data_IF_527178405662
#
_entry.id   IF_527178405662
#
_cell.length_a   1.000
_cell.length_b   1.000
_cell.length_c   1.000
_cell.angle_alpha   90.00
_cell.angle_beta   90.00
_cell.angle_gamma   90.00
#
_symmetry.space_group_name_H-M   'P 1'
#
loop_
_entity.id
_entity.type
_entity.pdbx_description
1 polymer ?
#
# COMPACT_ATOMS: atom_id res chain seq x y z
N UNK A 1 26.85 -5.41 4.36
CA UNK A 1 25.48 -4.75 4.89
C UNK A 1 25.38 -4.71 3.42
N UNK A 2 24.12 -4.22 2.66
CA UNK A 2 23.63 -3.78 1.64
C UNK A 2 21.85 -3.57 1.79
N UNK A 3 21.66 -2.19 1.46
CA UNK A 3 20.25 -1.95 1.30
C UNK A 3 19.58 -2.67 -0.05
N UNK A 4 18.86 -2.87 0.20
CA UNK A 4 17.92 -3.50 -1.68
C UNK A 4 16.76 -2.60 -2.11
N UNK A 5 17.34 -1.87 -2.74
CA UNK A 5 16.34 -1.09 -4.05
C UNK A 5 15.98 -2.00 -5.61
N UNK A 6 14.71 -1.69 -5.70
CA UNK A 6 13.23 -1.50 -4.85
C UNK A 6 13.35 -2.54 -3.85
N UNK A 7 12.62 -2.24 -2.44
CA UNK A 7 12.35 -3.24 -1.50
C UNK A 7 10.75 -3.39 -1.59
N UNK A 8 10.10 -3.28 -0.72
CA UNK A 8 8.77 -3.90 -0.35
C UNK A 8 7.69 -1.90 -0.20
N UNK A 9 6.15 -2.69 -0.43
CA UNK A 9 5.32 -1.49 0.05
C UNK A 9 4.54 -1.59 1.03
N UNK A 10 4.51 -0.90 2.14
CA UNK A 10 3.32 -1.26 3.27
C UNK A 10 1.94 -0.34 2.15
N UNK A 11 0.92 -0.90 2.60
CA UNK A 11 -0.27 -0.63 2.55
C UNK A 11 -1.64 -0.97 3.78
N UNK A 12 -2.52 0.47 3.47
CA UNK A 12 -3.58 -0.02 4.35
C UNK A 12 -4.60 0.19 3.63
N UNK A 13 -5.33 -0.91 3.40
CA UNK A 13 -6.82 -1.61 2.28
C UNK A 13 -7.81 -1.35 3.23
N UNK A 14 -8.70 -0.90 2.28
CA UNK A 14 -9.89 -0.63 2.52
C UNK A 14 -10.51 -1.47 2.52
N UNK A 15 -11.88 -1.85 2.87
CA UNK A 15 -13.35 -2.67 2.44
C UNK A 15 -13.89 -2.25 1.68
N UNK A 16 -13.93 -2.43 0.59
CA UNK A 16 -14.57 -2.11 -0.45
C UNK A 16 -16.12 -2.77 -0.43
N UNK A 17 -16.36 -4.09 -0.01
CA UNK A 17 -17.55 -4.81 -0.24
C UNK A 17 -18.34 -4.62 0.94
N UNK A 18 -17.90 -3.98 2.01
CA UNK A 18 -18.89 -3.98 3.05
C UNK A 18 -18.52 -3.16 4.26
N UNK A 19 -19.87 -2.10 4.89
CA UNK A 19 -19.17 -1.05 5.87
C UNK A 19 -18.92 0.28 5.14
N UNK A 20 -18.37 0.81 6.34
CA UNK A 20 -18.32 2.48 6.13
C UNK A 20 -17.41 2.37 4.58
N UNK A 21 -16.38 1.95 3.91
CA UNK A 21 -15.17 2.36 2.89
C UNK A 21 -16.25 1.48 1.50
N UNK A 22 -17.10 1.16 1.44
CA UNK A 22 -17.87 1.23 0.10
C UNK A 22 -17.69 2.94 -0.38
N UNK A 23 -18.19 3.74 0.64
CA UNK A 23 -18.52 5.12 0.14
C UNK A 23 -16.80 5.65 -0.46
N UNK A 24 -16.80 6.00 -1.56
CA UNK A 24 -15.99 6.43 -2.24
C UNK A 24 -15.18 7.56 -1.51
N UNK A 25 -15.83 9.03 -1.15
CA UNK A 25 -15.46 10.21 -0.20
C UNK A 25 -15.36 9.80 0.80
N UNK A 26 -15.51 8.94 1.33
CA UNK A 26 -15.00 8.22 2.88
C UNK A 26 -13.84 7.80 2.43
N UNK A 27 -13.26 7.05 1.99
CA UNK A 27 -12.04 6.67 0.92
C UNK A 27 -11.15 7.78 0.88
N UNK A 28 -11.19 8.34 0.05
CA UNK A 28 -10.39 9.71 -0.37
C UNK A 28 -10.39 10.38 1.02
N UNK A 29 -11.21 10.14 2.04
CA UNK A 29 -10.96 11.52 2.80
C UNK A 29 -10.64 11.06 3.98
N UNK A 30 -9.93 9.63 4.08
CA UNK A 30 -8.69 9.03 4.70
C UNK A 30 -7.71 9.22 4.06
N UNK A 31 -7.01 9.08 2.87
CA UNK A 31 -6.42 9.40 2.01
C UNK A 31 -5.69 10.47 1.84
N UNK A 32 -6.51 11.79 2.07
CA UNK A 32 -6.12 13.18 1.60
C UNK A 32 -5.65 13.74 3.36
N UNK A 33 -6.31 13.17 4.54
CA UNK A 33 -5.95 13.42 5.94
C UNK A 33 -4.07 12.85 5.93
N UNK A 34 -3.77 12.20 5.13
CA UNK A 34 -2.88 11.19 6.02
C UNK A 34 -1.32 12.39 4.97
N UNK A 35 -0.48 12.88 6.50
CA UNK A 35 0.66 12.91 5.81
C UNK A 35 1.70 11.70 5.63
N UNK A 36 2.36 11.28 4.65
CA UNK A 36 2.96 9.50 4.59
C UNK A 36 4.36 10.15 5.10
N UNK A 37 5.13 11.40 5.29
CA UNK A 37 6.85 10.86 5.79
C UNK A 37 6.66 11.12 7.12
N UNK A 38 5.73 11.32 8.42
CA UNK A 38 6.10 11.21 9.74
C UNK A 38 5.48 9.50 9.73
N UNK A 39 4.52 9.05 9.12
CA UNK A 39 4.02 7.43 9.06
C UNK A 39 5.71 7.25 8.68
N UNK A 40 6.11 7.50 7.80
CA UNK A 40 7.53 6.28 7.48
C UNK A 40 8.61 6.76 7.86
N UNK A 41 8.92 8.07 8.16
CA UNK A 41 9.96 8.29 9.41
C UNK A 41 9.66 7.60 10.84
N UNK A 42 8.55 7.23 11.60
CA UNK A 42 8.05 6.79 12.44
C UNK A 42 8.29 5.26 12.51
N UNK A 43 8.01 4.57 11.44
CA UNK A 43 7.68 3.29 10.94
C UNK A 43 9.46 3.13 10.69
N UNK A 44 10.35 3.54 10.16
CA UNK A 44 11.73 2.92 9.82
C UNK A 44 12.97 3.87 10.00
N UNK A 45 12.43 5.05 10.92
CA UNK A 45 13.58 5.83 11.08
C UNK A 45 14.95 6.61 10.63
N UNK A 46 15.38 5.74 9.86
CA UNK A 46 16.35 6.33 9.04
C UNK A 46 16.07 6.14 7.41
N UNK A 47 16.04 7.44 7.15
CA UNK A 47 15.71 8.02 5.72
C UNK A 47 16.40 7.53 4.50
N UNK A 48 17.12 6.51 4.84
CA UNK A 48 17.55 5.43 3.93
C UNK A 48 16.86 4.65 3.21
N UNK A 49 16.29 4.22 4.47
CA UNK A 49 15.34 3.10 4.12
C UNK A 49 13.56 2.94 3.79
N UNK A 50 13.64 4.17 3.29
CA UNK A 50 11.88 4.23 2.72
C UNK A 50 12.05 5.40 1.32
N UNK A 51 11.24 5.72 1.54
CA UNK A 51 11.69 6.88 0.24
C UNK A 51 9.64 7.05 -0.03
N UNK A 52 9.21 8.09 -0.08
CA UNK A 52 7.99 8.85 -0.90
C UNK A 52 7.75 8.72 -2.12
N UNK A 53 7.18 7.71 -2.69
CA UNK A 53 7.11 8.15 -4.56
C UNK A 53 5.76 8.31 -4.92
N UNK A 54 4.89 8.57 -5.31
CA UNK A 54 3.62 8.15 -5.87
C UNK A 54 3.25 7.17 -6.84
N UNK A 55 4.59 6.68 -7.20
CA UNK A 55 4.32 5.43 -8.51
C UNK A 55 4.38 4.30 -7.54
N UNK A 56 3.80 3.31 -8.11
CA UNK A 56 3.26 2.11 -7.41
C UNK A 56 4.53 1.29 -7.99
N UNK A 57 5.28 1.51 -9.13
CA UNK A 57 6.04 1.17 -9.37
C UNK A 57 7.58 1.96 -9.41
N UNK A 58 8.87 0.71 -9.05
CA UNK A 58 10.01 2.04 -8.62
C UNK A 58 10.59 2.98 -9.77
N UNK A 59 11.40 3.56 -10.06
CA UNK A 59 11.78 4.52 -11.16
C UNK A 59 12.76 3.56 -11.78
N UNK A 60 12.67 3.52 -13.16
CA UNK A 60 13.63 2.57 -14.05
C UNK A 60 13.09 1.49 -14.33
N UNK A 61 11.77 1.33 -13.90
CA UNK A 61 10.62 0.00 -14.42
C UNK A 61 10.32 0.51 -15.60
N UNK A 62 9.76 -0.39 -16.62
CA UNK A 62 8.52 -0.18 -17.54
C UNK A 62 7.00 0.74 -17.06
N UNK A 63 6.98 0.06 -15.68
CA UNK A 63 5.80 0.59 -15.20
C UNK A 63 5.63 1.82 -14.23
N UNK A 64 6.27 2.60 -14.10
CA UNK A 64 6.67 3.99 -13.31
C UNK A 64 6.10 4.69 -13.90
N UNK A 65 4.75 5.43 -13.19
CA UNK A 65 4.16 6.63 -13.44
C UNK A 65 3.83 6.72 -12.66
N UNK A 66 3.51 8.36 -12.20
CA UNK A 66 2.77 9.22 -11.54
C UNK A 66 0.99 9.64 -11.75
N UNK A 67 0.99 8.89 -12.50
CA UNK A 67 -0.36 9.74 -13.22
C UNK A 67 -1.47 9.80 -11.96
N UNK A 68 -2.30 10.19 -11.79
CA UNK A 68 -3.04 10.49 -10.21
C UNK A 68 -2.37 10.59 -9.27
N UNK A 69 -0.82 10.77 -9.55
CA UNK A 69 -0.42 11.20 -8.14
C UNK A 69 -0.03 12.66 -7.03
N UNK A 70 -1.06 13.37 -7.76
CA UNK A 70 -1.74 14.15 -6.88
C UNK A 70 -2.98 14.08 -6.11
N UNK A 71 -3.33 12.80 -5.99
CA UNK A 71 -3.83 12.46 -4.53
C UNK A 71 -2.68 11.84 -3.62
N UNK A 72 -1.30 11.58 -4.01
CA UNK A 72 -0.60 11.15 -3.06
C UNK A 72 -0.11 12.32 -2.12
N UNK A 73 -0.19 11.89 -0.89
CA UNK A 73 1.01 12.83 0.35
C UNK A 73 0.01 14.22 0.30
N UNK A 74 -0.81 14.23 0.17
CA UNK A 74 -1.70 15.98 -0.10
C UNK A 74 -1.41 16.13 1.44
N UNK A 75 -2.31 15.69 2.45
CA UNK A 75 -2.07 16.00 3.66
C UNK A 75 -3.04 17.33 4.25
N UNK A 76 -4.20 17.55 3.66
CA UNK A 76 -5.23 18.29 4.18
C UNK A 76 -6.36 18.05 4.78
N UNK A 77 -6.45 18.37 6.12
CA UNK A 77 -7.45 18.18 7.00
C UNK A 77 -8.86 18.78 6.91
N UNK A 78 -8.58 20.44 6.14
CA UNK A 78 -9.82 20.46 5.61
C UNK A 78 -10.79 19.86 4.60
N UNK A 79 -10.34 19.61 3.32
CA UNK A 79 -10.37 19.23 2.50
C UNK A 79 -11.14 17.44 3.25
N UNK A 80 -9.95 16.36 3.77
CA UNK A 80 -10.67 15.48 4.25
C UNK A 80 -12.09 15.72 5.23
N UNK A 81 -12.43 16.21 6.50
CA UNK A 81 -13.45 16.71 6.75
C UNK A 81 -14.70 17.04 6.18
N UNK A 82 -14.63 17.64 4.46
CA UNK A 82 -15.64 18.14 3.92
C UNK A 82 -15.46 16.89 3.21
N UNK A 83 -14.85 16.15 2.70
CA UNK A 83 -15.22 14.66 2.08
C UNK A 83 -15.89 13.87 2.68
N UNK A 84 -15.05 13.76 4.31
CA UNK A 84 -16.47 13.24 5.41
C UNK A 84 -17.86 13.33 5.65
N UNK A 85 -17.96 14.96 5.12
CA UNK A 85 -19.33 14.82 5.79
C UNK A 85 -20.15 14.79 4.54
N UNK A 86 -19.72 14.93 3.19
CA UNK A 86 -20.11 14.97 1.97
C UNK A 86 -20.37 13.32 1.98
N UNK A 87 -19.83 12.09 2.36
CA UNK A 87 -19.49 11.05 2.52
C UNK A 87 -20.47 10.45 3.81
N UNK A 88 -21.58 11.63 4.37
CA UNK A 88 -22.33 11.07 5.31
C UNK A 88 -21.51 10.92 6.49
N UNK A 89 -20.28 10.71 7.28
CA UNK A 89 -19.76 10.45 7.99
C UNK A 89 -20.09 10.80 9.32
N UNK A 90 -20.95 10.08 10.38
CA UNK A 90 -21.34 10.50 11.75
C UNK A 90 -20.44 10.58 12.79
N UNK A 91 -19.12 10.12 13.10
CA UNK A 91 -18.09 9.34 13.98
C UNK A 91 -18.41 7.82 14.09
N UNK A 92 -18.81 7.16 13.19
CA UNK A 92 -18.82 5.66 13.62
C UNK A 92 -17.32 5.05 13.39
N UNK A 93 -17.28 3.85 13.81
CA UNK A 93 -15.97 3.86 14.41
C UNK A 93 -15.40 2.93 12.77
N UNK A 94 -14.07 3.76 12.81
CA UNK A 94 -13.37 2.88 11.71
C UNK A 94 -12.48 1.70 12.12
N UNK A 95 -13.12 0.81 12.15
CA UNK A 95 -12.46 -0.80 12.61
C UNK A 95 -10.72 -1.23 11.88
N UNK A 96 -9.48 -0.90 12.42
CA UNK A 96 -8.57 -1.14 11.55
C UNK A 96 -8.37 -2.07 12.44
N UNK A 97 -7.69 -3.36 11.15
CA UNK A 97 -7.13 -4.31 12.01
C UNK A 97 -5.40 -3.89 11.72
N UNK A 98 -4.49 -4.44 12.68
CA UNK A 98 -3.35 -4.17 13.20
C UNK A 98 -2.70 -5.67 13.92
N UNK A 99 -1.36 -5.54 13.77
CA UNK A 99 -0.53 -6.44 14.50
C UNK A 99 0.62 -5.90 14.89
N UNK A 100 1.37 -6.53 15.64
CA UNK A 100 2.48 -6.31 16.67
C UNK A 100 3.54 -7.04 16.07
N UNK A 101 3.04 -8.22 15.41
CA UNK A 101 4.04 -9.34 14.96
C UNK A 101 5.41 -8.65 13.79
N UNK A 102 4.81 -7.82 13.30
CA UNK A 102 5.26 -7.07 12.12
C UNK A 102 5.30 -5.21 12.80
N UNK A 103 6.65 -5.07 13.37
CA UNK A 103 6.73 -3.87 13.58
C UNK A 103 6.72 -2.50 12.98
N UNK A 104 6.95 -2.86 11.62
CA UNK A 104 6.98 -1.80 10.88
C UNK A 104 5.13 -1.51 10.70
N UNK A 105 4.34 -3.07 10.47
CA UNK A 105 2.73 -2.18 10.34
C UNK A 105 2.24 -2.08 11.53
N UNK A 106 3.00 -2.16 12.79
CA UNK A 106 2.31 -1.67 13.90
C UNK A 106 2.38 0.01 14.01
N UNK A 107 3.85 0.44 13.61
CA UNK A 107 3.75 1.39 13.96
C UNK A 107 3.53 2.30 13.09
N UNK A 108 3.62 2.17 11.60
CA UNK A 108 2.83 2.95 10.67
C UNK A 108 0.94 3.08 11.41
N UNK A 109 0.65 1.73 11.28
CA UNK A 109 -1.16 2.27 12.05
C UNK A 109 -1.26 3.03 13.20
N UNK A 110 -0.42 2.74 13.91
CA UNK A 110 -0.57 4.05 14.87
C UNK A 110 -0.12 5.49 15.26
N UNK A 111 0.47 5.42 14.35
CA UNK A 111 1.05 6.77 13.58
C UNK A 111 -0.45 7.74 12.68
N UNK A 112 -0.46 6.51 11.73
CA UNK A 112 -1.69 6.77 10.87
C UNK A 112 -2.83 7.37 11.68
N UNK A 113 -3.67 6.49 12.34
CA UNK A 113 -4.35 6.51 13.55
C UNK A 113 -4.50 7.56 14.26
N UNK A 114 -3.20 8.27 14.59
CA UNK A 114 -3.38 9.24 15.71
C UNK A 114 -3.26 10.63 14.54
N UNK A 115 -3.33 10.99 13.47
CA UNK A 115 -3.47 11.62 12.34
C UNK A 115 -4.84 11.40 11.96
N UNK A 116 -5.59 10.44 11.91
CA UNK A 116 -6.98 10.05 11.34
C UNK A 116 -7.65 10.56 12.49
N UNK A 117 -7.61 10.65 13.27
CA UNK A 117 -8.01 10.82 14.84
C UNK A 117 -7.57 12.27 15.22
N UNK A 118 -7.00 13.06 14.51
CA UNK A 118 -6.58 14.45 14.86
C UNK A 118 -7.13 15.28 13.85
N UNK A 119 -7.78 14.62 12.50
CA UNK A 119 -9.06 15.00 11.06
C UNK A 119 -10.25 14.74 11.46
N UNK A 120 -10.60 13.68 13.17
CA UNK A 120 -11.69 13.92 13.27
C UNK A 120 -12.60 12.65 12.99
N UNK A 121 -11.86 11.48 13.07
CA UNK A 121 -11.84 10.41 12.59
C UNK A 121 -11.85 9.34 13.39
N UNK A 122 -13.06 8.29 14.09
CA UNK A 122 -13.43 7.54 15.47
C UNK A 122 -12.35 6.37 14.45
N UNK A 123 -11.18 6.41 15.14
CA UNK A 123 -10.49 4.84 14.59
C UNK A 123 -10.85 3.86 16.09
N UNK A 124 -10.83 2.76 15.63
CA UNK A 124 -11.24 1.62 16.61
C UNK A 124 -9.81 0.75 16.17
N UNK A 125 -8.16 0.59 16.76
CA UNK A 125 -7.58 -0.08 16.27
C UNK A 125 -7.57 -1.43 16.54
N UNK A 126 -7.89 -2.42 16.10
CA UNK A 126 -7.85 -3.85 16.82
C UNK A 126 -6.24 -4.37 16.43
N UNK A 127 -5.56 -4.60 17.54
CA UNK A 127 -4.16 -5.47 17.43
C UNK A 127 -4.17 -6.72 17.76
N UNK A 128 -3.89 -7.93 17.27
CA UNK A 128 -4.00 -8.88 17.22
C UNK A 128 -2.66 -9.66 16.59
N UNK A 129 -2.46 -10.94 17.10
CA UNK A 129 -1.58 -11.46 15.98
C UNK A 129 -2.06 -11.98 14.77
N UNK A 130 -1.23 -12.21 13.75
CA UNK A 130 -0.90 -12.21 12.10
C UNK A 130 -1.69 -13.05 11.51
N UNK A 131 -2.15 -14.40 12.50
CA UNK A 131 -2.88 -15.21 11.64
C UNK A 131 -4.76 -14.73 11.74
N UNK A 132 -4.93 -14.14 13.32
CA UNK A 132 -6.49 -13.43 13.39
C UNK A 132 -6.39 -12.73 12.47
N UNK A 133 -5.35 -11.74 12.20
CA UNK A 133 -5.56 -10.51 11.07
C UNK A 133 -5.87 -11.57 9.42
N UNK A 134 -5.40 -12.36 9.09
CA UNK A 134 -5.51 -13.50 8.34
C UNK A 134 -6.78 -13.56 8.08
N UNK A 135 -7.38 -13.98 9.06
CA UNK A 135 -9.01 -14.62 9.41
C UNK A 135 -9.72 -13.41 9.01
N UNK A 136 -9.56 -12.54 9.70
CA UNK A 136 -10.57 -11.69 9.95
C UNK A 136 -10.76 -10.42 8.80
N UNK A 137 -10.11 -10.67 8.01
CA UNK A 137 -9.76 -9.93 6.90
C UNK A 137 -10.28 -10.54 5.80
N UNK A 138 -10.77 -12.24 5.67
CA UNK A 138 -11.39 -12.54 4.94
C UNK A 138 -13.09 -12.37 5.16
N UNK A 139 -13.60 -11.87 6.24
CA UNK A 139 -14.72 -11.44 6.78
C UNK A 139 -15.07 -10.20 6.23
N UNK A 140 -15.71 -9.91 5.58
CA UNK A 140 -15.88 -8.01 5.12
C UNK A 140 -16.74 -7.46 6.24
N UNK A 141 -17.26 -8.41 7.39
CA UNK A 141 -18.75 -7.78 8.59
C UNK A 141 -17.20 -7.33 9.48
N UNK A 142 -16.43 -7.65 9.45
CA UNK A 142 -15.35 -7.21 11.20
C UNK A 142 -14.64 -6.27 10.92
N UNK A 143 -14.27 -5.38 10.13
CA UNK A 143 -13.21 -4.58 9.73
C UNK A 143 -13.20 -3.48 8.43
N UNK A 144 -13.16 -1.81 8.55
CA UNK A 144 -13.40 -0.70 7.78
C UNK A 144 -11.52 -0.91 6.78
N UNK A 145 -10.98 -1.34 7.57
CA UNK A 145 -9.44 -1.09 6.97
C UNK A 145 -8.24 -2.21 7.50
N UNK A 146 -7.46 -2.76 6.65
CA UNK A 146 -6.47 -3.61 7.85
C UNK A 146 -5.38 -3.42 7.08
N UNK A 147 -4.09 -3.20 7.75
CA UNK A 147 -2.80 -3.25 7.43
C UNK A 147 -2.14 -4.39 6.55
N UNK A 148 -0.99 -4.35 5.35
CA UNK A 148 -0.25 -5.07 5.12
C UNK A 148 0.59 -4.90 4.19
N UNK A 149 1.45 -5.58 3.36
CA UNK A 149 2.94 -5.47 2.85
C UNK A 149 2.66 -6.37 1.89
N UNK A 150 3.49 -6.09 0.59
CA UNK A 150 3.88 -6.33 -0.50
C UNK A 150 4.89 -6.30 -1.12
N UNK A 151 5.86 -7.18 -2.15
CA UNK A 151 6.83 -6.86 -2.50
C UNK A 151 6.40 -6.49 -3.99
N UNK A 152 7.75 -5.86 -4.73
CA UNK A 152 7.74 -5.38 -6.13
C UNK A 152 7.40 -6.98 -6.95
N UNK A 153 6.49 -7.24 -7.90
CA UNK A 153 6.50 -8.21 -8.58
C UNK A 153 6.72 -7.31 -10.28
N UNK A 154 7.57 -8.45 -10.80
CA UNK A 154 7.93 -7.80 -12.53
C UNK A 154 6.69 -7.44 -13.15
N UNK A 155 5.51 -7.64 -13.28
CA UNK A 155 4.40 -6.71 -13.88
C UNK A 155 3.16 -7.11 -12.42
N UNK A 156 2.71 -6.02 -13.46
CA UNK A 156 1.64 -5.51 -12.35
C UNK A 156 0.52 -6.53 -12.62
N UNK A 157 0.13 -6.99 -14.00
CA UNK A 157 -0.71 -8.47 -13.68
C UNK A 157 -0.81 -9.70 -12.71
N UNK A 158 0.25 -9.37 -11.84
CA UNK A 158 0.88 -10.83 -10.64
C UNK A 158 0.51 -10.44 -9.90
N UNK A 159 -0.01 -8.74 -9.42
CA UNK A 159 -0.12 -8.03 -8.02
C UNK A 159 -1.50 -8.61 -7.31
N UNK A 160 -1.87 -9.50 -6.61
CA UNK A 160 -3.44 -9.60 -6.04
C UNK A 160 -4.16 -8.84 -5.90
N UNK A 161 -3.39 -7.39 -5.39
CA UNK A 161 -4.64 -6.54 -5.22
C UNK A 161 -5.92 -6.24 -6.53
N UNK A 162 -5.11 -6.32 -7.45
CA UNK A 162 -6.08 -5.90 -8.76
C UNK A 162 -6.99 -7.09 -8.50
N UNK A 163 -6.88 -7.89 -8.34
CA UNK A 163 -8.13 -9.00 -8.07
C UNK A 163 -8.95 -8.76 -7.28
N UNK A 164 -10.16 -8.50 -7.77
CA UNK A 164 -11.32 -8.23 -7.02
C UNK A 164 -12.33 -9.31 -5.95
N UNK A 165 -11.31 -10.57 -5.95
CA UNK A 165 -11.47 -11.62 -4.83
C UNK A 165 -10.61 -11.61 -3.61
N UNK A 166 -9.29 -10.56 -3.90
CA UNK A 166 -8.27 -10.22 -2.52
C UNK A 166 -9.07 -9.80 -1.37
N UNK A 167 -9.19 -10.05 -0.37
CA UNK A 167 -9.43 -8.85 0.45
C UNK A 167 -9.38 -7.28 0.16
N UNK A 168 -10.29 -6.42 0.86
CA UNK A 168 -10.47 -5.23 -0.09
C UNK A 168 -10.79 -5.08 -0.74
N UNK A 169 -11.42 -5.76 -1.92
CA UNK A 169 -12.30 -6.49 -3.07
C UNK A 169 -12.63 -5.03 -3.78
N UNK A 170 -11.44 -4.68 -4.75
CA UNK A 170 -11.37 -3.53 -5.26
C UNK A 170 -11.80 -4.08 -6.45
N UNK A 171 -13.46 -4.19 -6.71
CA UNK A 171 -13.90 -4.95 -7.79
C UNK A 171 -15.36 -4.08 -8.37
N UNK A 172 -14.62 -2.46 -9.37
CA UNK A 172 -15.26 -1.74 -10.20
C UNK A 172 -15.59 -1.89 -11.70
N UNK A 173 -16.29 -1.81 -11.94
CA UNK A 173 -16.32 -1.85 -13.78
C UNK A 173 -15.08 -1.38 -14.44
N UNK A 174 -15.20 -0.01 -14.32
CA UNK A 174 -13.53 0.53 -15.03
C UNK A 174 -12.19 -0.35 -15.17
N UNK A 175 -11.88 -0.66 -13.53
CA UNK A 175 -10.72 -1.03 -13.22
C UNK A 175 -10.62 -2.83 -14.07
N UNK A 176 -12.24 -3.35 -13.89
CA UNK A 176 -11.87 -4.82 -14.73
C UNK A 176 -11.69 -4.25 -15.84
N UNK A 177 -12.45 -3.59 -16.62
CA UNK A 177 -12.46 -3.12 -18.14
C UNK A 177 -10.78 -3.26 -18.28
N UNK A 178 -10.09 -2.26 -17.75
CA UNK A 178 -8.82 -1.93 -17.76
C UNK A 178 -7.92 -2.86 -17.63
N UNK A 179 -7.78 -3.57 -16.81
CA UNK A 179 -6.90 -4.56 -16.57
C UNK A 179 -7.10 -5.63 -17.27
N UNK A 180 -8.03 -5.95 -17.63
CA UNK A 180 -8.39 -7.17 -18.69
C UNK A 180 -7.71 -6.96 -19.92
N UNK A 181 -7.83 -5.28 -20.43
CA UNK A 181 -7.36 -4.97 -21.10
C UNK A 181 -5.77 -4.56 -21.07
N UNK A 182 -5.25 -4.41 -20.26
CA UNK A 182 -3.63 -4.24 -19.81
C UNK A 182 -2.92 -5.82 -19.86
N UNK A 183 -4.08 -6.67 -19.22
CA UNK A 183 -3.55 -8.46 -19.41
C UNK A 183 -3.68 -8.88 -21.08
N UNK A 184 -4.49 -8.42 -21.70
CA UNK A 184 -4.17 -8.72 -23.30
C UNK A 184 -3.81 -8.02 -24.11
N UNK A 185 -2.74 -6.92 -24.03
CA UNK A 185 -1.93 -6.43 -24.42
C UNK A 185 -0.58 -6.61 -24.86
N UNK A 186 -0.29 -7.03 -25.88
CA UNK A 186 0.79 -7.54 -26.17
C UNK A 186 2.17 -6.56 -26.44
N UNK A 187 2.02 -5.35 -26.76
CA UNK A 187 2.60 -4.41 -26.65
C UNK A 187 2.96 -3.39 -25.64
N UNK A 188 4.37 -3.14 -25.42
CA UNK A 188 4.76 -2.87 -24.23
C UNK A 188 4.04 -1.40 -23.80
N UNK A 189 4.49 -0.93 -25.19
CA UNK A 189 4.30 0.77 -25.28
C UNK A 189 2.69 0.97 -24.50
N UNK A 190 1.43 -0.05 -25.29
CA UNK A 190 0.55 0.13 -24.79
C UNK A 190 0.21 -0.18 -23.33
N UNK A 191 0.41 -1.10 -23.40
CA UNK A 191 0.37 -1.63 -21.69
C UNK A 191 1.17 -1.12 -21.04
N UNK A 192 2.15 0.24 -20.89
CA UNK A 192 2.69 0.97 -20.34
C UNK A 192 1.74 2.04 -20.10
N UNK A 193 1.03 2.74 -21.31
CA UNK A 193 -0.59 3.82 -20.93
C UNK A 193 -1.48 2.91 -20.51
N UNK A 194 -1.93 1.96 -20.74
CA UNK A 194 -2.64 0.96 -20.19
C UNK A 194 -2.47 1.32 -18.29
N UNK A 195 -1.41 0.90 -18.06
CA UNK A 195 -0.98 1.09 -16.81
C UNK A 195 -1.67 2.20 -16.20
N UNK A 196 -0.71 3.57 -16.56
CA UNK A 196 -0.65 4.57 -16.38
C UNK A 196 -2.70 5.29 -15.77
N UNK A 197 -2.92 4.67 -16.95
CA UNK A 197 -4.44 4.65 -16.53
C UNK A 197 -5.15 3.83 -15.67
N UNK A 198 -4.25 2.59 -15.47
CA UNK A 198 -4.83 2.11 -13.72
C UNK A 198 -4.11 2.90 -12.70
N UNK A 199 -3.25 3.13 -12.62
CA UNK A 199 -2.51 3.90 -11.55
C UNK A 199 -3.20 5.50 -11.04
N UNK A 200 -3.93 5.95 -12.15
CA UNK A 200 -4.88 6.95 -11.57
C UNK A 200 -6.36 6.79 -11.07
N UNK A 201 -6.59 5.72 -11.77
CA UNK A 201 -7.75 5.12 -11.29
C UNK A 201 -7.81 4.47 -9.77
N UNK A 202 -6.18 3.90 -9.74
CA UNK A 202 -6.20 3.19 -8.05
C UNK A 202 -5.82 4.76 -6.92
N UNK A 203 -5.79 5.56 -7.53
CA UNK A 203 -5.70 7.05 -6.82
C UNK A 203 -7.21 7.56 -6.60
N UNK A 204 -7.80 7.67 -7.62
CA UNK A 204 -8.94 8.11 -7.83
C UNK A 204 -9.86 7.30 -6.94
N UNK A 205 -10.19 5.72 -6.97
CA UNK A 205 -10.69 5.07 -6.51
C UNK A 205 -10.23 4.98 -5.08
N UNK A 206 -9.03 4.87 -4.91
CA UNK A 206 -8.58 5.27 -3.22
C UNK A 206 -9.21 3.29 -2.55
N UNK A 207 -8.56 2.32 -3.12
CA UNK A 207 -9.07 1.11 -2.54
C UNK A 207 -7.70 0.83 -1.36
N UNK A 208 -6.74 1.45 -1.62
CA UNK A 208 -5.42 1.56 -0.11
C UNK A 208 -5.19 2.84 -0.55
N UNK A 209 -4.37 3.20 0.82
CA UNK A 209 -3.56 4.09 0.85
C UNK A 209 -2.40 3.36 1.27
N UNK A 210 -1.47 3.87 -0.05
CA UNK A 210 0.07 3.70 0.01
C UNK A 210 1.19 4.58 0.38
N UNK A 211 1.53 4.49 2.08
CA UNK A 211 2.39 5.67 2.73
C UNK A 211 3.92 5.76 1.82
N UNK A 212 3.99 4.39 1.18
CA UNK A 212 6.06 4.86 0.51
C UNK A 212 6.00 4.03 0.03
N UNK A 213 7.38 3.84 -0.36
CA UNK A 213 8.14 2.53 -0.01
C UNK A 213 9.51 2.36 0.66
N UNK A 214 9.59 1.07 1.55
CA UNK A 214 10.84 0.84 2.25
C UNK A 214 11.82 -0.32 1.75
N UNK A 215 12.87 -0.03 2.03
CA UNK A 215 13.67 -1.10 1.67
C UNK A 215 14.25 -2.26 2.55
N UNK A 216 14.63 -3.05 1.77
CA UNK A 216 15.58 -4.27 2.85
C UNK A 216 16.99 -4.39 3.24
N UNK A 217 16.84 -4.25 4.21
CA UNK A 217 18.40 -4.86 4.45
C UNK A 217 18.58 -5.84 4.52
N UNK A 218 19.62 -6.12 3.57
CA UNK A 218 20.44 -8.07 3.30
C UNK A 218 22.18 -7.62 4.32
N UNK A 219 22.19 -8.91 4.97
CA UNK A 219 23.54 -8.86 5.98
C UNK A 219 24.15 -10.37 5.34
N UNK A 220 25.25 -10.24 4.95
CA UNK A 220 25.77 -10.74 4.73
C UNK A 220 27.28 -11.28 5.05
N UNK A 221 27.88 -12.46 5.10
CA UNK A 221 29.01 -12.87 5.82
C UNK A 221 30.01 -11.84 5.02
N UNK A 222 30.95 -10.78 5.68
CA UNK A 222 32.01 -10.49 4.76
C UNK A 222 32.72 -11.04 3.77
N UNK A 223 32.88 -10.63 3.11
CA UNK A 223 34.05 -11.51 2.10
C UNK A 223 33.03 -12.98 1.29
N UNK A 224 31.80 -13.27 1.21
CA UNK A 224 31.30 -13.96 0.68
C UNK A 224 31.14 -13.77 -0.89
N UNK A 225 31.79 -14.20 -1.94
CA UNK A 225 32.57 -14.09 -3.20
C UNK A 225 31.05 -14.45 -4.06
N UNK A 226 30.75 -13.40 -4.74
CA UNK A 226 29.89 -13.64 -5.72
C UNK A 226 28.33 -13.45 -5.23
N UNK A 227 27.75 -13.42 -3.75
CA UNK A 227 26.65 -12.62 -3.24
C UNK A 227 26.51 -11.48 -3.48
N UNK A 228 25.61 -11.20 -4.33
CA UNK A 228 24.97 -9.60 -4.31
C UNK A 228 23.25 -9.92 -3.79
N UNK A 229 23.31 -8.40 -2.65
CA UNK A 229 21.82 -7.92 -2.66
C UNK A 229 20.85 -8.33 -3.63
N UNK A 230 19.73 -8.94 -3.30
CA UNK A 230 18.61 -8.64 -4.17
C UNK A 230 17.75 -9.12 -3.31
N UNK A 231 16.18 -8.23 -4.14
CA UNK A 231 14.85 -8.61 -3.00
C UNK A 231 14.84 -9.80 -3.13
N UNK A 232 15.18 -10.88 -3.73
CA UNK A 232 14.88 -12.57 -3.21
C UNK A 232 16.14 -13.11 -2.89
N UNK A 233 16.85 -13.52 -2.22
CA UNK A 233 17.59 -14.28 -1.86
C UNK A 233 18.19 -15.30 -3.06
N UNK A 234 18.78 -14.92 -3.86
CA UNK A 234 19.72 -15.89 -5.08
C UNK A 234 20.48 -16.32 -4.38
N UNK A 235 21.18 -17.71 -4.43
CA UNK A 235 22.24 -17.94 -3.98
C UNK A 235 23.33 -18.45 -4.68
N UNK A 236 22.76 -18.82 -6.10
CA UNK A 236 23.38 -19.17 -6.95
C UNK A 236 24.93 -19.27 -7.35
N UNK A 237 25.41 -17.84 -7.16
CA UNK A 237 26.39 -17.65 -7.57
C UNK A 237 27.89 -17.08 -6.59
N UNK A 238 27.13 -17.75 -5.22
CA UNK A 238 27.66 -18.03 -4.04
C UNK A 238 28.57 -18.74 -4.15
N UNK A 239 29.74 -18.75 -3.92
CA UNK A 239 31.25 -19.79 -3.61
C UNK A 239 31.02 -20.05 -2.17
N UNK A 240 31.52 -21.19 -2.07
CA UNK A 240 31.82 -21.71 -0.42
C UNK A 240 33.13 -21.02 0.21
N UNK A 241 33.08 -20.17 0.82
CA UNK A 241 34.70 -19.94 1.16
C UNK A 241 35.55 -20.88 1.63
N UNK A 242 36.73 -21.22 0.75
CA UNK A 242 37.57 -22.29 1.18
C UNK A 242 38.90 -21.58 2.29
#
# INVERSE_FOLDING_TARGET
MGIVQPGSYLVFVFNTKQGLMTNLKLRQAVLVALDMQPILRATFGNPDLYSLDPSLYPKGTPWYTTAGGEWYDVHNIDRAKQLAKEAGYAGQPIRWLSTQQYDYMFKSTVIASAQLQHAGFKIDLQVMDWASVLDHRAKPADWEMFVTSGGFLPDPALQNIYSGAWPGWWDVPDKNRLFAEFNAEPDQAKRAQLWAKLHELWYTEAPVVRPGVFYQLVLSRKGLPGFRPTYWIIPWNVEAAK
#
